data_IF_936077884408
#
_entry.id   IF_936077884408
#
_cell.length_a   1.000
_cell.length_b   1.000
_cell.length_c   1.000
_cell.angle_alpha   90.00
_cell.angle_beta   90.00
_cell.angle_gamma   90.00
#
_symmetry.space_group_name_H-M   'P 1'
#
loop_
_entity.id
_entity.type
_entity.pdbx_description
1 polymer ?
#
# COMPACT_ATOMS: atom_id res chain seq x y z
N UNK A 1 22.08 -0.70 23.59
CA UNK A 1 21.06 0.49 23.11
C UNK A 1 20.09 -0.41 23.23
N UNK A 2 18.60 -0.07 23.00
CA UNK A 2 17.42 -0.49 23.40
C UNK A 2 17.34 -1.41 21.92
N UNK A 3 17.06 -0.63 20.83
CA UNK A 3 17.09 -1.16 19.30
C UNK A 3 17.87 -2.18 19.15
N UNK A 4 18.53 -2.44 19.46
CA UNK A 4 19.30 -3.65 19.53
C UNK A 4 19.13 -4.77 20.39
N UNK A 5 18.47 -4.51 21.71
CA UNK A 5 17.88 -5.63 22.32
C UNK A 5 16.41 -5.93 21.35
N UNK A 6 15.99 -4.96 21.73
CA UNK A 6 14.46 -5.50 20.68
C UNK A 6 14.88 -6.40 19.46
N UNK A 7 15.76 -5.62 18.87
CA UNK A 7 16.37 -6.48 17.50
C UNK A 7 16.33 -7.57 17.69
N UNK A 8 17.65 -8.21 18.70
CA UNK A 8 17.56 -9.52 18.77
C UNK A 8 16.52 -10.39 19.54
N UNK A 9 15.57 -9.65 20.14
CA UNK A 9 14.59 -10.24 21.12
C UNK A 9 13.55 -10.71 19.82
N UNK A 10 13.24 -9.45 18.88
CA UNK A 10 12.07 -9.92 17.67
C UNK A 10 12.96 -10.78 16.92
N UNK A 11 14.22 -11.04 16.58
CA UNK A 11 14.71 -11.92 15.61
C UNK A 11 14.55 -13.18 16.13
N UNK A 12 14.67 -13.68 17.28
CA UNK A 12 14.28 -14.89 18.21
C UNK A 12 12.98 -15.67 17.80
N UNK A 13 12.06 -14.68 18.27
CA UNK A 13 11.14 -14.64 18.04
C UNK A 13 10.29 -15.09 17.04
N UNK A 14 10.99 -14.37 15.86
CA UNK A 14 10.76 -14.87 14.02
C UNK A 14 11.24 -15.79 14.01
N UNK A 15 11.78 -16.16 14.24
CA UNK A 15 13.45 -17.30 14.00
C UNK A 15 12.71 -18.38 14.20
N UNK A 16 11.51 -18.41 15.36
CA UNK A 16 10.44 -19.43 15.69
C UNK A 16 9.37 -19.41 15.29
N UNK A 17 9.30 -18.90 14.02
CA UNK A 17 8.09 -18.48 13.43
C UNK A 17 7.56 -19.76 12.75
N UNK A 18 6.94 -20.67 13.60
CA UNK A 18 5.72 -21.82 12.45
C UNK A 18 5.00 -21.80 12.44
N UNK A 19 4.25 -20.45 11.86
CA UNK A 19 2.99 -20.19 11.77
C UNK A 19 3.09 -18.95 11.01
N UNK A 20 2.33 -18.56 9.97
CA UNK A 20 2.18 -17.60 9.51
C UNK A 20 1.55 -16.18 10.27
N UNK A 21 2.05 -15.34 10.53
CA UNK A 21 1.50 -14.23 11.66
C UNK A 21 0.15 -13.95 10.08
N UNK A 22 -1.09 -13.95 11.38
CA UNK A 22 -2.47 -13.26 10.31
C UNK A 22 -2.26 -11.54 10.64
N UNK A 23 -1.41 -10.88 11.21
CA UNK A 23 -1.26 -9.39 11.23
C UNK A 23 0.04 -9.12 11.67
N UNK A 24 1.06 -8.45 11.06
CA UNK A 24 2.27 -7.29 11.48
C UNK A 24 1.85 -5.97 11.05
N UNK A 25 2.22 -5.77 12.10
CA UNK A 25 1.86 -3.89 12.42
C UNK A 25 3.65 -3.44 12.84
N UNK A 26 3.95 -2.43 11.44
CA UNK A 26 5.58 -1.88 11.76
C UNK A 26 5.08 -0.33 11.51
N UNK A 27 5.13 -0.02 13.30
CA UNK A 27 4.87 2.06 12.94
C UNK A 27 6.00 2.62 13.61
N UNK A 28 6.54 3.13 12.16
CA UNK A 28 7.70 3.84 12.40
C UNK A 28 7.75 5.33 12.82
N UNK A 29 7.73 5.48 14.32
CA UNK A 29 7.81 7.09 14.56
C UNK A 29 9.11 7.55 13.73
N UNK A 30 9.42 8.63 13.66
CA UNK A 30 10.69 9.40 12.66
C UNK A 30 11.67 9.25 14.06
N UNK A 31 12.31 8.23 14.14
CA UNK A 31 13.64 7.56 14.86
C UNK A 31 14.82 7.12 13.82
N UNK A 32 15.85 8.30 13.63
CA UNK A 32 16.76 7.94 12.49
C UNK A 32 17.06 6.82 12.57
N UNK A 33 17.79 6.30 13.51
CA UNK A 33 18.28 4.67 13.72
C UNK A 33 17.80 3.71 14.03
N UNK A 34 16.26 3.87 14.20
CA UNK A 34 14.97 2.48 14.09
C UNK A 34 15.41 1.89 12.86
N UNK A 35 14.61 2.62 11.51
CA UNK A 35 14.56 2.35 10.70
C UNK A 35 15.86 1.22 9.85
N UNK A 36 17.20 1.77 9.67
CA UNK A 36 18.30 1.20 9.50
C UNK A 36 18.62 -0.03 10.66
N UNK A 37 18.91 0.06 11.87
CA UNK A 37 18.94 -1.07 12.71
C UNK A 37 17.94 -2.12 12.55
N UNK A 38 16.74 -1.70 12.11
CA UNK A 38 15.46 -2.56 12.24
C UNK A 38 15.50 -3.51 11.03
N UNK A 39 15.69 -2.76 9.43
CA UNK A 39 16.47 -3.48 8.64
C UNK A 39 17.38 -4.43 8.45
N UNK A 40 17.98 -4.35 9.60
CA UNK A 40 19.39 -4.77 9.72
C UNK A 40 19.25 -6.23 10.69
N UNK A 41 18.34 -6.40 10.95
CA UNK A 41 18.05 -7.04 12.17
C UNK A 41 17.10 -7.87 10.88
N UNK A 42 16.20 -7.52 9.76
CA UNK A 42 15.68 -8.33 9.27
C UNK A 42 16.24 -8.90 7.87
N UNK A 43 17.64 -8.60 7.71
CA UNK A 43 18.82 -9.05 6.87
C UNK A 43 19.12 -10.24 7.41
N UNK A 44 19.17 -10.53 7.98
CA UNK A 44 20.37 -11.48 9.14
C UNK A 44 19.44 -12.94 9.06
N UNK A 45 17.88 -12.58 8.74
CA UNK A 45 16.99 -14.22 8.32
C UNK A 45 17.28 -14.87 7.21
N UNK A 46 16.85 -15.72 7.26
CA UNK A 46 17.45 -17.12 6.05
C UNK A 46 15.93 -16.68 5.46
N UNK A 47 14.69 -16.73 6.05
CA UNK A 47 13.28 -16.37 5.65
C UNK A 47 12.81 -15.45 5.68
N UNK A 48 12.18 -14.60 4.53
CA UNK A 48 10.79 -13.86 4.76
C UNK A 48 10.27 -13.41 6.31
N UNK A 49 9.71 -12.79 6.76
CA UNK A 49 8.56 -12.49 7.48
C UNK A 49 7.40 -13.28 6.44
N UNK A 50 6.83 -14.53 7.68
CA UNK A 50 5.00 -15.14 6.79
C UNK A 50 4.31 -14.21 7.76
N UNK A 51 3.65 -13.53 6.84
CA UNK A 51 2.43 -12.48 7.20
C UNK A 51 1.33 -12.67 6.16
N UNK A 52 -0.32 -12.48 6.59
CA UNK A 52 -0.84 -12.28 5.51
C UNK A 52 -1.73 -10.88 5.22
N UNK A 53 -1.44 -10.14 6.28
CA UNK A 53 -1.53 -8.60 6.29
C UNK A 53 -0.36 -7.87 6.80
N UNK A 54 0.15 -7.51 5.59
CA UNK A 54 1.12 -5.89 6.53
C UNK A 54 0.78 -4.08 6.74
N UNK A 55 0.75 -4.22 7.72
CA UNK A 55 0.52 -2.81 8.39
C UNK A 55 1.81 -1.87 8.02
N UNK A 56 2.42 -0.89 7.50
CA UNK A 56 3.33 -0.07 7.88
C UNK A 56 2.66 1.37 8.19
N UNK A 57 3.27 2.35 9.04
CA UNK A 57 3.31 3.81 8.64
C UNK A 57 5.11 4.18 8.05
N UNK A 58 4.93 4.53 7.29
CA UNK A 58 6.00 5.43 6.43
C UNK A 58 6.07 6.61 5.85
N UNK A 59 6.72 7.59 5.88
CA UNK A 59 7.27 8.52 4.99
C UNK A 59 6.94 8.59 3.59
N UNK A 60 7.79 7.99 2.91
CA UNK A 60 8.04 8.08 1.53
C UNK A 60 8.54 6.24 0.89
N UNK A 61 8.32 6.49 -0.27
CA UNK A 61 8.48 4.99 -1.13
C UNK A 61 9.90 3.90 -0.65
N UNK A 62 10.62 4.69 -0.89
CA UNK A 62 12.16 4.17 -0.01
C UNK A 62 12.16 3.41 1.41
N UNK A 63 10.92 3.78 2.25
CA UNK A 63 10.80 2.99 3.47
C UNK A 63 10.29 2.08 3.52
N UNK A 64 9.09 1.87 2.03
CA UNK A 64 8.27 1.15 1.60
C UNK A 64 9.55 -0.01 1.17
N UNK A 65 9.32 0.31 -0.04
CA UNK A 65 10.50 -0.79 -1.07
C UNK A 65 12.07 -1.30 0.09
N UNK A 66 11.99 -0.56 1.10
CA UNK A 66 13.22 -1.20 1.76
C UNK A 66 12.55 -2.32 2.76
N UNK A 67 11.12 -1.84 2.64
CA UNK A 67 10.58 -3.34 3.62
C UNK A 67 10.29 -4.06 2.92
N UNK A 68 9.37 -3.93 1.90
CA UNK A 68 8.95 -5.24 1.01
C UNK A 68 9.46 -6.68 0.71
N UNK A 69 11.01 -6.27 0.64
CA UNK A 69 11.75 -7.77 0.64
C UNK A 69 11.75 -8.55 1.21
N UNK A 70 11.44 -7.82 2.77
CA UNK A 70 12.10 -9.01 3.93
C UNK A 70 9.92 -9.52 4.23
N UNK A 71 9.30 -9.46 3.14
CA UNK A 71 8.01 -9.79 3.77
C UNK A 71 7.72 -11.38 2.38
N UNK A 72 7.61 -12.17 3.08
CA UNK A 72 7.13 -13.60 2.38
C UNK A 72 6.08 -12.99 1.01
N UNK A 73 5.95 -13.15 -0.09
CA UNK A 73 5.08 -12.67 -1.37
C UNK A 73 3.83 -13.96 -1.58
N UNK A 74 4.41 -15.15 -1.29
CA UNK A 74 3.18 -16.28 -1.51
C UNK A 74 2.14 -16.18 -0.44
N UNK A 75 2.95 -15.49 0.89
CA UNK A 75 1.38 -15.54 2.15
C UNK A 75 0.65 -14.18 1.95
N UNK A 76 1.13 -12.95 1.79
CA UNK A 76 0.70 -11.93 1.78
C UNK A 76 -0.37 -11.73 1.09
N UNK A 77 -1.86 -10.97 1.95
CA UNK A 77 -2.81 -11.33 1.35
C UNK A 77 -3.35 -9.57 1.05
N UNK A 78 -3.19 -8.66 2.17
CA UNK A 78 -3.35 -7.27 2.59
C UNK A 78 -2.46 -6.38 3.06
N UNK A 79 -2.21 -5.49 1.95
CA UNK A 79 -0.93 -4.34 2.34
C UNK A 79 -2.11 -2.95 3.20
N UNK A 80 -1.75 -2.70 4.02
CA UNK A 80 -2.44 -1.24 4.22
C UNK A 80 -1.11 -0.45 4.67
N UNK A 81 -0.81 0.56 4.04
CA UNK A 81 0.43 1.64 4.22
C UNK A 81 -0.46 3.04 4.88
N UNK A 82 0.56 3.88 5.71
CA UNK A 82 -0.06 5.00 6.63
C UNK A 82 0.66 5.73 6.21
N UNK A 83 0.57 7.33 5.78
CA UNK A 83 1.53 8.89 5.94
C UNK A 83 1.83 8.27 7.70
N UNK A 84 2.98 8.99 8.11
CA UNK A 84 2.88 9.65 9.15
C UNK A 84 2.72 10.87 9.32
N UNK A 85 2.96 11.54 8.13
CA UNK A 85 2.24 12.60 7.84
C UNK A 85 0.50 12.89 7.43
N UNK A 86 0.30 13.30 8.85
CA UNK A 86 -1.28 13.86 9.16
C UNK A 86 -1.80 15.11 8.13
N UNK A 87 -1.27 16.15 7.84
CA UNK A 87 -1.44 17.96 7.80
C UNK A 87 -1.34 17.44 5.91
N UNK A 88 -0.44 17.38 6.12
CA UNK A 88 0.12 16.90 3.83
C UNK A 88 -0.15 15.77 3.69
N UNK A 89 -0.82 14.72 2.81
CA UNK A 89 -0.80 13.89 2.10
C UNK A 89 -0.38 14.09 0.52
N UNK A 90 1.49 13.58 0.87
CA UNK A 90 2.47 13.51 0.25
C UNK A 90 1.99 12.54 -1.06
N UNK A 91 2.68 12.71 -2.19
CA UNK A 91 2.52 11.32 -3.25
C UNK A 91 3.40 10.84 -3.20
N UNK A 92 3.35 9.31 -3.14
CA UNK A 92 3.87 8.18 -3.24
C UNK A 92 3.82 7.41 -4.46
N UNK A 93 5.24 7.44 -4.82
CA UNK A 93 6.04 7.18 -6.20
C UNK A 93 5.91 5.62 -5.90
N UNK A 94 4.79 5.55 -7.28
CA UNK A 94 4.61 3.77 -7.14
C UNK A 94 5.49 2.92 -8.33
N UNK A 95 5.83 3.70 -9.18
CA UNK A 95 6.76 3.27 -10.31
C UNK A 95 7.67 1.76 -9.93
N UNK A 96 8.25 1.70 -8.97
CA UNK A 96 9.02 0.77 -8.19
C UNK A 96 7.93 -0.37 -7.84
N UNK A 97 6.38 0.33 -7.00
CA UNK A 97 6.00 -0.93 -5.93
C UNK A 97 5.33 -1.25 -6.52
N UNK A 98 4.61 -1.07 -7.80
CA UNK A 98 3.62 -2.06 -8.33
C UNK A 98 4.45 -2.99 -9.02
N UNK A 99 5.59 -3.06 -9.10
CA UNK A 99 6.75 -4.16 -9.56
C UNK A 99 7.42 -5.49 -8.81
N UNK A 100 7.14 -5.19 -7.07
CA UNK A 100 7.21 -5.44 -6.52
C UNK A 100 6.60 -7.14 -5.97
N UNK A 101 7.10 -8.02 -5.95
CA UNK A 101 6.02 -9.70 -5.85
C UNK A 101 5.33 -9.75 -4.88
N UNK A 102 5.32 -8.93 -3.93
CA UNK A 102 4.20 -8.82 -2.27
C UNK A 102 3.10 -7.83 -2.93
N UNK A 103 3.14 -6.72 -3.79
CA UNK A 103 2.20 -6.03 -4.78
C UNK A 103 1.38 -7.20 -5.22
N UNK A 104 2.36 -7.54 -6.37
CA UNK A 104 1.54 -8.75 -7.23
C UNK A 104 0.82 -9.61 -6.56
N UNK A 105 0.91 -10.15 -5.68
CA UNK A 105 0.21 -11.44 -4.94
C UNK A 105 -0.68 -11.17 -4.01
N UNK A 106 -0.32 -10.20 -3.30
CA UNK A 106 -2.03 -8.97 -2.80
C UNK A 106 -3.22 -9.12 -3.03
N UNK A 107 -3.81 -9.49 -2.28
CA UNK A 107 -5.57 -9.42 -3.05
C UNK A 107 -6.26 -7.63 -2.60
N UNK A 108 -5.02 -7.44 -1.33
CA UNK A 108 -6.12 -6.23 -0.70
C UNK A 108 -5.19 -4.70 -0.80
N UNK A 109 -5.41 -4.17 -1.03
CA UNK A 109 -4.75 -2.93 -0.80
C UNK A 109 -5.31 -1.34 -0.41
N UNK A 110 -4.73 -0.88 1.00
CA UNK A 110 -4.87 0.25 1.43
C UNK A 110 -4.07 1.37 1.77
N UNK A 111 -3.84 2.38 0.82
CA UNK A 111 -3.40 3.61 0.99
C UNK A 111 -3.80 4.81 1.50
N UNK A 112 -3.23 5.16 2.79
CA UNK A 112 -3.80 5.86 3.74
C UNK A 112 -3.11 7.46 3.81
N UNK A 113 -3.34 8.71 3.85
CA UNK A 113 -2.85 10.02 4.15
C UNK A 113 -1.72 9.92 3.08
N UNK A 114 -1.74 9.37 1.87
CA UNK A 114 -1.13 9.73 0.38
C UNK A 114 -1.95 9.80 -1.11
N UNK A 115 -1.50 10.63 -1.45
CA UNK A 115 -1.78 10.42 -3.29
C UNK A 115 -1.07 9.13 -3.93
N UNK A 116 -1.50 8.94 -4.47
CA UNK A 116 -1.17 8.17 -5.84
C UNK A 116 -1.23 8.70 -7.55
N UNK A 117 -0.04 8.11 -7.96
CA UNK A 117 -0.13 8.74 -9.94
C UNK A 117 0.26 6.97 -10.56
N UNK A 118 -0.64 6.04 -10.25
CA UNK A 118 -0.81 4.46 -10.50
C UNK A 118 -1.55 4.39 -12.06
N UNK A 119 -0.84 3.85 -12.88
CA UNK A 119 -2.10 3.06 -13.76
C UNK A 119 -2.68 2.13 -13.35
N UNK A 120 -4.28 2.53 -13.61
CA UNK A 120 -5.16 1.75 -13.31
C UNK A 120 -5.01 0.24 -13.67
N UNK A 121 -4.69 -0.29 -14.77
CA UNK A 121 -4.37 -1.77 -15.35
C UNK A 121 -3.19 -1.93 -13.63
N UNK A 122 -2.35 -1.55 -13.34
CA UNK A 122 -1.43 -1.72 -12.19
C UNK A 122 -2.20 -2.43 -11.43
N UNK A 123 -3.15 -2.00 -11.10
CA UNK A 123 -4.54 -2.29 -9.45
C UNK A 123 -5.16 -3.46 -10.00
N UNK A 124 -5.47 -4.04 -11.14
CA UNK A 124 -6.70 -4.75 -11.63
C UNK A 124 -6.92 -5.68 -11.10
N UNK A 125 -5.34 -6.68 -10.47
CA UNK A 125 -5.74 -7.92 -9.78
C UNK A 125 -6.01 -7.92 -8.39
N UNK A 126 -6.08 -6.42 -8.17
CA UNK A 126 -6.47 -6.55 -6.72
C UNK A 126 -8.01 -6.86 -6.44
N UNK A 127 -8.60 -7.62 -5.43
CA UNK A 127 -9.84 -7.71 -5.12
C UNK A 127 -10.60 -6.57 -4.34
N UNK A 128 -9.65 -5.74 -3.92
CA UNK A 128 -10.46 -4.55 -2.73
C UNK A 128 -8.98 -3.61 -3.16
N UNK A 129 -9.58 -2.21 -3.17
CA UNK A 129 -8.81 -0.99 -3.21
C UNK A 129 -8.71 0.10 -2.78
N UNK A 130 -8.31 0.58 -1.44
CA UNK A 130 -8.85 1.90 -1.05
C UNK A 130 -7.37 2.55 -1.08
N UNK A 131 -7.35 3.73 -1.88
CA UNK A 131 -6.41 4.84 -2.24
C UNK A 131 -6.72 6.25 -2.97
N UNK A 132 -6.03 7.38 -2.51
CA UNK A 132 -6.30 8.58 -3.22
C UNK A 132 -5.79 8.63 -4.29
N UNK A 133 -6.42 9.41 -5.38
CA UNK A 133 -5.56 10.11 -6.68
C UNK A 133 -5.52 11.12 -6.63
N UNK A 134 -4.65 11.61 -7.41
CA UNK A 134 -4.31 13.16 -7.68
C UNK A 134 -5.44 13.69 -8.52
N UNK A 135 -5.53 13.23 -10.03
CA UNK A 135 -6.24 14.01 -10.51
C UNK A 135 -6.78 12.99 -11.58
N UNK A 136 -7.08 11.56 -11.44
CA UNK A 136 -7.49 10.89 -13.04
C UNK A 136 -8.25 9.89 -12.63
N UNK A 137 -9.78 9.30 -12.96
CA UNK A 137 -11.01 8.77 -12.95
C UNK A 137 -10.81 7.37 -13.60
N UNK A 138 -11.60 6.12 -13.26
CA UNK A 138 -11.87 5.06 -13.43
C UNK A 138 -12.96 4.24 -14.32
N UNK A 139 -12.85 3.25 -15.22
CA UNK A 139 -13.94 2.32 -15.93
C UNK A 139 -13.22 0.99 -15.44
N UNK A 140 -13.94 0.25 -14.84
CA UNK A 140 -13.52 -1.22 -14.32
C UNK A 140 -14.98 -2.15 -14.38
N UNK A 141 -14.48 -2.89 -15.00
CA UNK A 141 -15.93 -4.37 -15.36
C UNK A 141 -15.96 -5.24 -14.26
N UNK A 142 -14.83 -5.25 -13.41
CA UNK A 142 -14.36 -6.40 -12.71
C UNK A 142 -14.72 -6.15 -10.83
N UNK A 143 -14.60 -4.73 -10.38
CA UNK A 143 -14.42 -4.14 -8.84
C UNK A 143 -16.27 -4.65 -8.95
N UNK A 144 -16.00 -5.15 -7.22
CA UNK A 144 -17.39 -5.28 -6.49
C UNK A 144 -17.55 -4.10 -5.81
N UNK A 145 -16.43 -3.41 -5.01
CA UNK A 145 -16.54 -2.32 -4.08
C UNK A 145 -15.08 -1.04 -4.61
N UNK A 146 -15.65 0.19 -4.98
CA UNK A 146 -14.79 0.96 -5.59
C UNK A 146 -15.31 2.16 -4.70
N UNK A 147 -14.67 2.76 -3.70
CA UNK A 147 -14.41 4.39 -3.11
C UNK A 147 -13.49 5.06 -3.31
N UNK A 148 -14.33 6.05 -3.65
CA UNK A 148 -13.22 7.39 -4.27
C UNK A 148 -13.52 8.58 -3.51
N UNK A 149 -12.12 8.82 -2.81
CA UNK A 149 -12.13 10.08 -1.88
C UNK A 149 -11.30 11.25 -2.67
N UNK A 150 -12.39 12.35 -3.12
CA UNK A 150 -11.49 14.02 -3.62
C UNK A 150 -11.95 14.52 -2.79
N UNK A 151 -10.43 15.32 -1.98
CA UNK A 151 -10.64 16.35 -1.15
C UNK A 151 -10.45 17.42 -1.80
N UNK A 152 -11.11 18.03 -3.01
CA UNK A 152 -11.61 19.55 -3.53
C UNK A 152 -11.96 18.69 -4.43
N UNK A 153 -13.34 19.62 -5.18
CA UNK A 153 -14.07 19.24 -6.27
C UNK A 153 -14.32 20.79 -6.65
N UNK A 154 -13.49 21.47 -7.24
CA UNK A 154 -13.99 22.71 -7.97
C UNK A 154 -14.71 23.11 -9.46
N UNK A 155 -15.81 23.25 -9.30
CA UNK A 155 -16.99 23.16 -10.06
C UNK A 155 -17.29 22.40 -11.48
N UNK A 156 -18.35 22.32 -11.58
CA UNK A 156 -18.59 21.32 -12.70
C UNK A 156 -18.17 21.30 -13.91
N UNK A 157 -17.57 21.75 -14.11
CA UNK A 157 -16.95 21.62 -15.72
C UNK A 157 -15.17 20.77 -15.65
N UNK A 158 -14.97 20.63 -14.24
CA UNK A 158 -14.01 19.23 -13.98
C UNK A 158 -14.78 18.32 -14.17
N UNK A 159 -15.83 18.02 -14.03
CA UNK A 159 -16.46 16.69 -13.74
C UNK A 159 -16.50 15.87 -14.88
N UNK A 160 -17.50 17.13 -16.01
CA UNK A 160 -17.41 16.35 -17.76
C UNK A 160 -15.96 15.93 -18.02
N UNK A 161 -15.18 16.41 -17.89
CA UNK A 161 -13.24 16.44 -18.20
C UNK A 161 -12.79 15.28 -17.34
N UNK A 162 -13.50 14.60 -15.63
CA UNK A 162 -13.17 13.55 -14.99
C UNK A 162 -13.94 12.16 -14.87
N UNK A 163 -14.94 12.59 -15.63
CA UNK A 163 -15.51 11.37 -15.68
C UNK A 163 -16.57 11.37 -17.19
N UNK A 164 -15.98 11.98 -18.12
CA UNK A 164 -15.79 11.77 -19.92
C UNK A 164 -17.46 12.01 -20.19
N UNK A 165 -17.55 11.82 -21.30
CA UNK A 165 -19.44 12.36 -21.80
C UNK A 165 -20.00 11.10 -20.76
N UNK A 166 -21.25 11.76 -20.21
CA UNK A 166 -22.22 10.13 -20.07
C UNK A 166 -22.56 9.26 -20.97
N UNK A 167 -22.46 8.29 -20.68
CA UNK A 167 -23.09 7.17 -21.61
C UNK A 167 -24.48 7.39 -22.28
N UNK A 168 -24.56 7.30 -23.22
CA UNK A 168 -25.74 8.00 -23.91
C UNK A 168 -26.54 6.84 -23.99
N UNK A 169 -27.67 6.77 -23.33
CA UNK A 169 -28.41 5.98 -23.60
C UNK A 169 -29.21 5.47 -25.05
N UNK A 170 -28.64 4.07 -25.09
CA UNK A 170 -28.59 3.49 -26.67
C UNK A 170 -30.08 2.74 -26.72
N UNK A 171 -30.81 3.52 -25.37
CA UNK A 171 -32.34 3.24 -25.52
C UNK A 171 -33.34 4.22 -25.53
N UNK A 172 -33.66 4.78 -26.60
CA UNK A 172 -34.66 5.71 -27.43
C UNK A 172 -35.09 5.39 -28.28
N UNK A 173 -35.42 3.93 -28.85
CA UNK A 173 -35.75 3.76 -30.07
C UNK A 173 -37.50 4.29 -30.04
N UNK A 174 -37.20 4.76 -31.10
CA UNK A 174 -38.54 4.80 -31.82
C UNK A 174 -38.16 5.34 -33.52
#
# INVERSE_FOLDING_TARGET
NFIQLFCRDFSLILKNQKLNLQFLRIIIKDVPTFMPEFLNCLKSRIDPIKTNWLSAAINNEDQLLSLLPYICSKEIKEIRINCTKTYEKPRLEMEKIVKSEQWKQSNSLNLKNFFVDVPLRDLTHFSRVNISFNNEMLISKTLTYFELHFNFISDGEILDGLFGEPLQNKDQTL
#
